data_IF_798514163698
#
_entry.id   IF_798514163698
#
_cell.length_a   1.000
_cell.length_b   1.000
_cell.length_c   1.000
_cell.angle_alpha   90.00
_cell.angle_beta   90.00
_cell.angle_gamma   90.00
#
_symmetry.space_group_name_H-M   'P 1'
#
loop_
_entity.id
_entity.type
_entity.pdbx_description
1 polymer ?
#
# COMPACT_ATOMS: atom_id res chain seq x y z
N UNK A 1 -12.73 -4.68 25.52
CA UNK A 1 -11.61 -4.21 24.21
C UNK A 1 -10.36 -3.64 24.52
N UNK A 2 -9.34 -4.55 23.55
CA UNK A 2 -7.88 -4.38 24.62
C UNK A 2 -7.32 -2.67 23.61
N UNK A 3 -8.59 -1.88 22.71
CA UNK A 3 -8.06 -1.02 21.84
C UNK A 3 -9.75 0.19 22.19
N UNK A 4 -9.11 0.96 21.49
CA UNK A 4 -9.69 2.08 21.35
C UNK A 4 -10.13 2.67 19.81
N UNK A 5 -10.98 3.08 19.07
CA UNK A 5 -11.05 3.53 18.43
C UNK A 5 -11.35 4.59 18.10
N UNK A 6 -10.62 5.87 17.22
CA UNK A 6 -10.38 7.12 16.78
C UNK A 6 -11.07 7.28 15.46
N UNK A 7 -11.60 8.32 14.64
CA UNK A 7 -11.51 8.61 13.11
C UNK A 7 -11.26 10.34 13.33
N UNK A 8 -9.63 10.53 12.09
CA UNK A 8 -9.53 11.34 11.87
C UNK A 8 -9.84 11.94 10.68
N UNK A 9 -10.58 13.48 10.29
CA UNK A 9 -10.15 14.14 8.68
C UNK A 9 -9.14 14.77 8.67
N UNK A 10 -8.07 14.70 7.27
CA UNK A 10 -6.99 14.97 7.15
C UNK A 10 -7.02 16.01 5.91
N UNK A 11 -7.40 17.30 5.83
CA UNK A 11 -7.64 18.43 4.67
C UNK A 11 -6.31 17.88 4.09
N UNK A 12 -6.36 17.75 2.55
CA UNK A 12 -4.91 18.03 1.60
C UNK A 12 -5.10 19.44 1.04
N UNK A 13 -3.94 19.72 0.88
CA UNK A 13 -3.64 21.27 0.43
C UNK A 13 -4.18 21.13 -1.12
N UNK A 14 -4.62 20.43 -1.84
CA UNK A 14 -4.92 20.20 -3.37
C UNK A 14 -6.31 20.20 -3.35
N UNK A 15 -6.79 19.79 -2.44
CA UNK A 15 -8.24 19.70 -2.19
C UNK A 15 -9.28 18.55 -2.16
N UNK A 16 -10.22 18.39 -0.95
CA UNK A 16 -10.48 17.02 -0.82
C UNK A 16 -9.94 16.63 0.95
N UNK A 17 -9.95 15.59 0.88
CA UNK A 17 -9.68 15.03 2.20
C UNK A 17 -9.04 13.48 2.50
N UNK A 18 -8.40 12.83 3.32
CA UNK A 18 -8.62 11.79 3.51
C UNK A 18 -9.31 11.09 5.14
N UNK A 19 -9.43 10.08 5.39
CA UNK A 19 -10.05 9.67 6.03
C UNK A 19 -8.96 8.46 6.90
N UNK A 20 -8.62 8.77 8.22
CA UNK A 20 -7.87 7.83 9.09
C UNK A 20 -8.11 7.24 10.38
N UNK A 21 -8.76 5.97 10.24
CA UNK A 21 -9.06 5.28 11.55
C UNK A 21 -7.82 4.71 12.74
N UNK A 22 -7.91 5.51 13.75
CA UNK A 22 -6.83 4.70 14.86
C UNK A 22 -7.25 3.84 15.49
N UNK A 23 -6.60 2.99 15.48
CA UNK A 23 -6.57 2.23 16.36
C UNK A 23 -5.68 2.00 17.53
N UNK A 24 -6.34 2.34 19.05
CA UNK A 24 -5.34 2.74 20.13
C UNK A 24 -5.38 1.83 21.01
N UNK A 25 -3.93 0.87 21.49
CA UNK A 25 -4.16 -0.39 22.41
C UNK A 25 -3.94 1.02 24.07
N UNK A 26 -4.57 0.02 24.75
CA UNK A 26 -3.99 0.59 26.23
C UNK A 26 -2.93 0.89 26.80
N UNK A 27 -2.16 -0.24 26.41
CA UNK A 27 -0.62 -0.04 26.22
C UNK A 27 0.02 -0.19 25.26
N UNK A 28 1.06 0.91 24.32
CA UNK A 28 1.40 1.08 23.30
C UNK A 28 2.87 0.30 23.94
N UNK A 29 3.36 -0.63 22.64
CA UNK A 29 4.24 -0.74 22.61
C UNK A 29 4.98 -0.87 21.43
N UNK A 30 6.39 -0.09 21.36
CA UNK A 30 6.63 0.34 20.05
C UNK A 30 5.93 1.59 19.19
N UNK A 31 6.65 1.65 17.74
CA UNK A 31 6.30 2.42 17.11
C UNK A 31 5.10 2.26 16.34
N UNK A 32 4.05 2.89 15.95
CA UNK A 32 3.04 3.31 15.37
C UNK A 32 2.97 2.78 13.72
N UNK A 33 2.25 1.87 13.65
CA UNK A 33 1.76 1.13 12.02
C UNK A 33 0.97 2.01 11.13
N UNK A 34 1.87 2.59 10.23
CA UNK A 34 0.66 3.38 8.92
C UNK A 34 -0.13 2.53 7.78
N UNK A 35 -1.26 1.84 7.87
CA UNK A 35 -1.51 0.56 6.64
C UNK A 35 -2.41 1.60 5.75
N UNK A 36 -1.54 1.19 4.66
CA UNK A 36 -2.08 2.27 3.60
C UNK A 36 -2.73 1.17 2.35
N UNK A 37 -3.89 1.11 1.59
CA UNK A 37 -4.64 -0.19 0.78
C UNK A 37 -4.54 0.86 -1.00
N UNK A 38 -4.51 -0.43 -1.56
CA UNK A 38 -4.34 -0.94 -2.92
C UNK A 38 -5.28 -0.10 -3.83
N UNK A 39 -5.29 -0.13 -5.36
CA UNK A 39 -6.11 0.32 -5.78
C UNK A 39 -7.28 -0.72 -5.71
N UNK A 40 -8.61 0.41 -6.16
CA UNK A 40 -9.73 0.15 -6.35
C UNK A 40 -10.84 -0.32 -4.92
N UNK A 41 -9.64 0.28 -3.76
CA UNK A 41 -10.12 -0.86 -2.37
C UNK A 41 -9.61 0.70 -1.38
N UNK A 42 -10.27 0.38 -0.15
CA UNK A 42 -9.94 1.07 0.86
C UNK A 42 -9.47 0.79 2.38
N UNK A 43 -9.49 0.93 3.23
CA UNK A 43 -8.69 0.62 4.58
C UNK A 43 -9.45 -0.45 5.20
N UNK A 44 -10.77 -1.11 4.27
CA UNK A 44 -11.30 -2.14 5.19
C UNK A 44 -10.73 -3.57 4.48
N UNK A 45 -9.60 -3.06 3.78
CA UNK A 45 -8.67 -4.51 3.57
C UNK A 45 -7.86 -4.84 4.76
N UNK A 46 -7.88 -4.16 6.04
CA UNK A 46 -6.70 -4.17 6.98
C UNK A 46 -7.95 -4.08 8.13
N UNK A 47 -8.80 -3.83 8.26
CA UNK A 47 -10.09 -4.05 9.20
C UNK A 47 -11.50 -4.36 8.75
N UNK A 48 -12.15 -5.20 9.52
CA UNK A 48 -14.00 -4.65 9.30
C UNK A 48 -14.54 -3.87 10.67
N UNK A 49 -15.97 -4.15 10.11
CA UNK A 49 -16.56 -3.60 11.14
C UNK A 49 -17.01 -4.37 12.44
N UNK A 50 -16.58 -5.35 12.57
CA UNK A 50 -17.00 -6.35 13.77
C UNK A 50 -15.52 -6.61 14.31
N UNK A 51 -14.75 -5.66 13.71
CA UNK A 51 -12.95 -5.91 14.60
C UNK A 51 -12.33 -6.69 14.25
N UNK A 52 -12.46 -7.36 13.48
CA UNK A 52 -11.60 -8.14 12.47
C UNK A 52 -10.48 -7.97 11.31
N UNK A 53 -9.32 -8.30 11.12
CA UNK A 53 -8.30 -7.88 10.20
C UNK A 53 -7.11 -7.58 10.71
N UNK A 54 -6.20 -7.16 9.84
CA UNK A 54 -4.88 -7.16 10.73
C UNK A 54 -4.77 -6.18 11.60
N UNK A 55 -5.44 -4.74 11.38
CA UNK A 55 -5.18 -3.70 12.42
C UNK A 55 -5.57 -3.99 13.61
N UNK A 56 -6.85 -4.30 13.95
CA UNK A 56 -7.40 -5.13 15.03
C UNK A 56 -6.44 -5.81 15.94
N UNK A 57 -6.47 -6.62 15.12
CA UNK A 57 -5.27 -7.75 15.77
C UNK A 57 -4.14 -7.06 16.13
N UNK A 58 -3.05 -6.11 15.45
CA UNK A 58 -1.75 -5.64 15.95
C UNK A 58 -2.29 -4.57 16.89
N UNK A 59 -3.90 -4.13 17.26
CA UNK A 59 -3.69 -3.11 18.24
C UNK A 59 -4.16 -3.99 19.51
N UNK A 60 -4.28 -5.45 19.66
CA UNK A 60 -4.50 -5.95 20.63
C UNK A 60 -3.03 -6.44 20.88
N UNK A 61 -2.37 -6.71 20.25
CA UNK A 61 -0.78 -6.81 20.12
C UNK A 61 0.02 -5.83 21.06
N UNK A 62 -0.44 -4.85 20.97
CA UNK A 62 -0.25 -3.38 21.61
C UNK A 62 0.40 -2.65 20.77
N UNK A 63 -0.03 -2.62 19.08
CA UNK A 63 0.66 -1.48 18.49
C UNK A 63 0.02 -0.86 18.46
N UNK A 64 0.02 0.66 18.17
CA UNK A 64 -1.07 1.49 17.54
C UNK A 64 -0.91 1.14 15.94
N UNK A 65 -1.84 1.79 15.43
CA UNK A 65 -2.27 1.40 14.56
C UNK A 65 -2.97 2.44 13.09
N UNK A 66 -2.65 2.93 12.41
CA UNK A 66 -3.41 3.95 11.62
C UNK A 66 -3.78 3.27 10.05
N UNK A 67 -4.97 3.35 9.76
CA UNK A 67 -5.76 3.12 8.52
C UNK A 67 -6.32 4.03 7.60
N UNK A 68 -5.52 4.02 6.70
CA UNK A 68 -6.13 4.79 5.93
C UNK A 68 -7.20 4.86 4.81
N UNK A 69 -7.80 5.52 4.47
CA UNK A 69 -8.78 5.51 3.34
C UNK A 69 -8.13 7.09 2.34
N UNK A 70 -7.78 6.62 1.53
CA UNK A 70 -7.02 8.00 0.27
C UNK A 70 -8.34 8.53 0.11
N UNK A 71 -7.68 9.29 -0.68
CA UNK A 71 -9.38 10.31 -1.38
C UNK A 71 -10.36 9.55 -2.10
N UNK A 72 -11.28 9.82 -1.94
CA UNK A 72 -12.80 9.05 -3.05
C UNK A 72 -12.13 7.72 -2.38
N UNK A 73 -12.07 7.37 -1.52
CA UNK A 73 -12.11 5.47 -1.13
C UNK A 73 -12.79 5.59 0.11
N UNK A 74 -13.36 4.52 1.17
CA UNK A 74 -13.40 4.39 2.22
C UNK A 74 -14.65 5.66 2.39
N UNK A 75 -14.18 6.52 3.38
CA UNK A 75 -14.99 7.00 3.84
C UNK A 75 -14.48 8.72 3.48
N UNK A 76 -13.24 8.74 3.31
CA UNK A 76 -12.72 9.83 2.44
C UNK A 76 -13.15 10.87 1.28
N UNK A 77 -13.05 12.07 1.28
CA UNK A 77 -13.63 12.91 -0.03
C UNK A 77 -12.65 13.95 -1.23
N UNK A 78 -13.30 14.33 -2.16
CA UNK A 78 -14.48 14.05 -2.70
C UNK A 78 -14.44 12.06 -3.06
N UNK A 79 -15.55 11.92 -3.63
CA UNK A 79 -15.97 10.77 -4.28
C UNK A 79 -15.28 10.86 -5.92
N UNK A 80 -14.91 9.46 -6.45
CA UNK A 80 -14.91 9.58 -7.93
C UNK A 80 -16.10 10.10 -8.39
N UNK A 81 -15.98 11.23 -9.63
CA UNK A 81 -17.14 11.36 -10.45
C UNK A 81 -16.77 12.40 -11.39
N UNK A 82 -17.54 12.60 -12.76
CA UNK A 82 -16.97 13.39 -13.68
C UNK A 82 -16.76 14.89 -13.26
N UNK A 83 -15.47 15.10 -13.80
CA UNK A 83 -14.81 16.32 -13.21
C UNK A 83 -14.51 16.23 -12.53
N UNK A 84 -14.43 15.43 -11.05
CA UNK A 84 -13.35 15.58 -10.30
C UNK A 84 -12.48 14.70 -10.46
N UNK A 85 -10.90 14.69 -10.45
CA UNK A 85 -10.12 14.04 -10.77
C UNK A 85 -8.86 14.40 -10.01
N UNK A 86 -8.21 13.66 -9.68
CA UNK A 86 -6.38 13.71 -8.79
C UNK A 86 -5.99 12.51 -9.34
N UNK A 87 -4.88 12.85 -9.47
CA UNK A 87 -3.39 11.85 -10.31
C UNK A 87 -2.95 11.03 -9.14
N UNK A 88 -1.80 10.11 -9.92
CA UNK A 88 -0.65 9.35 -8.85
C UNK A 88 -0.06 10.15 -8.00
N UNK A 89 0.35 11.13 -9.02
CA UNK A 89 1.20 12.06 -8.31
C UNK A 89 0.92 12.77 -6.78
N UNK A 90 -0.62 13.55 -7.13
CA UNK A 90 -0.86 14.02 -6.08
C UNK A 90 -0.96 13.24 -4.46
N UNK A 91 -1.42 12.03 -5.14
CA UNK A 91 -1.55 10.51 -4.20
C UNK A 91 0.08 10.69 -3.27
N UNK A 92 0.66 10.66 -3.98
CA UNK A 92 2.57 10.20 -3.89
C UNK A 92 3.00 11.60 -3.16
N UNK A 93 2.62 13.10 -3.58
CA UNK A 93 3.04 13.96 -2.86
C UNK A 93 2.51 14.48 -1.61
N UNK A 94 1.55 14.33 -1.39
CA UNK A 94 0.46 15.32 -0.48
C UNK A 94 -0.49 13.84 0.47
N UNK A 95 -0.41 13.17 0.12
CA UNK A 95 -1.80 12.03 0.76
C UNK A 95 -1.19 11.39 1.15
N UNK A 96 0.42 10.88 1.13
CA UNK A 96 1.48 10.02 1.98
C UNK A 96 2.58 10.91 2.62
N UNK A 97 2.40 11.99 2.34
CA UNK A 97 2.85 12.83 2.90
C UNK A 97 1.90 13.34 4.43
N UNK A 98 0.70 13.77 4.11
CA UNK A 98 -0.30 14.20 5.03
C UNK A 98 -0.42 12.95 6.52
N UNK A 99 -0.20 11.64 5.49
CA UNK A 99 -0.84 11.19 6.46
C UNK A 99 0.75 10.64 7.09
N UNK A 100 1.59 10.58 6.94
CA UNK A 100 2.80 10.00 7.65
C UNK A 100 3.06 10.78 8.71
N UNK A 101 2.74 12.34 8.41
CA UNK A 101 2.83 13.74 9.10
C UNK A 101 1.87 13.08 10.34
N UNK A 102 0.87 12.78 10.00
CA UNK A 102 -0.65 13.16 11.01
C UNK A 102 -0.32 11.47 11.67
N UNK A 103 0.11 10.33 11.02
CA UNK A 103 0.52 9.34 12.11
C UNK A 103 1.42 9.46 13.41
N UNK A 104 2.46 10.34 12.55
CA UNK A 104 4.16 11.03 13.96
C UNK A 104 3.25 12.07 14.60
N UNK A 105 2.41 12.45 14.38
CA UNK A 105 1.98 13.76 15.50
C UNK A 105 1.21 12.87 16.18
N UNK A 106 -0.42 12.09 15.66
CA UNK A 106 -0.89 11.70 16.54
C UNK A 106 -0.39 10.50 17.48
N UNK A 107 0.89 9.81 17.32
CA UNK A 107 1.44 8.65 18.20
C UNK A 107 2.66 9.53 18.88
N UNK A 108 2.86 10.82 18.78
CA UNK A 108 3.94 11.88 19.59
C UNK A 108 5.29 10.80 19.36
N UNK A 109 5.62 9.78 17.85
CA UNK A 109 6.47 8.82 17.72
C UNK A 109 7.36 9.92 16.59
N UNK A 110 9.00 9.79 16.43
CA UNK A 110 9.15 10.42 14.71
C UNK A 110 9.64 9.73 13.80
N UNK A 111 9.27 8.39 14.04
CA UNK A 111 9.48 6.60 13.17
C UNK A 111 7.97 6.40 13.14
N UNK A 112 7.97 5.34 12.27
CA UNK A 112 6.61 4.91 12.65
C UNK A 112 7.35 3.43 11.03
N UNK A 113 5.99 2.34 11.36
CA UNK A 113 6.13 1.37 10.30
C UNK A 113 5.15 1.49 9.28
N UNK A 114 5.21 0.79 7.80
CA UNK A 114 4.48 0.87 6.83
C UNK A 114 3.97 -0.43 6.70
N UNK A 115 2.43 -0.41 6.59
CA UNK A 115 2.06 -2.07 5.90
C UNK A 115 1.65 -1.59 4.48
N UNK A 116 1.76 -1.72 3.31
CA UNK A 116 0.91 -1.46 2.16
C UNK A 116 0.45 -2.64 1.65
N UNK A 117 -0.58 -2.78 1.00
CA UNK A 117 -1.36 -3.68 0.09
C UNK A 117 -1.42 -3.38 -1.67
N UNK A 118 -0.61 -4.36 -1.84
CA UNK A 118 -1.07 -4.35 -3.59
C UNK A 118 -0.23 -2.83 -4.47
N UNK A 119 -1.39 -2.00 -4.74
CA UNK A 119 -0.94 -0.59 -5.33
C UNK A 119 -0.71 -0.05 -4.76
N UNK A 120 -0.97 0.33 -3.18
CA UNK A 120 -0.16 1.08 -2.43
C UNK A 120 1.11 0.98 -2.08
N UNK A 121 1.53 0.10 -1.97
CA UNK A 121 3.03 -0.17 -2.17
C UNK A 121 3.54 0.26 -2.99
N UNK A 122 3.23 0.61 -4.24
CA UNK A 122 3.77 1.28 -5.15
C UNK A 122 3.82 2.83 -5.21
N UNK A 123 2.85 3.53 -4.47
CA UNK A 123 3.01 4.65 -4.28
C UNK A 123 3.83 5.31 -3.08
N UNK A 124 3.47 4.08 -2.12
CA UNK A 124 4.90 4.62 -1.24
C UNK A 124 6.20 4.56 -1.25
N UNK A 125 6.71 3.94 -2.47
CA UNK A 125 7.61 3.48 -3.19
C UNK A 125 8.10 4.74 -3.55
N UNK A 126 7.40 4.96 -4.38
CA UNK A 126 7.35 6.30 -5.49
C UNK A 126 7.24 7.47 -4.42
N UNK A 127 6.84 7.76 -3.50
CA UNK A 127 6.64 9.09 -2.40
C UNK A 127 8.46 8.96 -1.74
N UNK A 128 8.71 7.54 -1.21
CA UNK A 128 9.70 7.60 -0.50
C UNK A 128 11.27 7.67 -1.84
N UNK A 129 10.84 7.29 -2.64
CA UNK A 129 11.53 8.04 -3.76
C UNK A 129 11.61 9.45 -4.08
N UNK A 130 10.54 10.36 -4.09
CA UNK A 130 10.47 11.80 -4.12
C UNK A 130 10.53 12.58 -3.35
N UNK A 131 10.30 11.76 -2.19
CA UNK A 131 10.55 12.69 -0.69
C UNK A 131 11.78 12.04 0.31
N UNK A 132 12.93 12.09 -0.34
CA UNK A 132 13.87 11.43 0.61
C UNK A 132 13.86 11.71 2.57
N UNK A 133 13.47 12.60 2.62
CA UNK A 133 13.30 13.35 4.06
C UNK A 133 12.24 11.75 4.22
N UNK A 134 11.51 11.60 4.28
CA UNK A 134 10.15 11.12 4.35
C UNK A 134 10.82 9.19 4.77
N UNK A 135 12.14 9.23 4.03
CA UNK A 135 12.74 7.40 4.20
C UNK A 135 13.20 7.77 5.94
N UNK A 136 13.48 8.48 6.61
CA UNK A 136 14.10 8.65 8.18
C UNK A 136 12.91 8.80 9.11
N UNK A 137 11.74 8.85 8.46
CA UNK A 137 10.80 8.64 8.97
C UNK A 137 9.88 6.98 9.39
N UNK A 138 10.49 6.73 8.39
CA UNK A 138 10.19 5.05 8.36
C UNK A 138 10.54 4.00 8.80
N UNK A 139 10.48 3.53 9.99
CA UNK A 139 11.77 2.27 10.46
C UNK A 139 12.04 1.02 9.48
N UNK A 140 10.39 0.53 8.97
CA UNK A 140 10.64 -0.63 8.41
C UNK A 140 9.16 -0.34 7.36
N UNK A 141 9.04 -1.47 6.00
CA UNK A 141 7.48 -0.99 5.51
C UNK A 141 7.30 -3.36 5.47
N UNK A 142 6.16 -3.21 5.37
CA UNK A 142 5.84 -4.80 4.96
C UNK A 142 5.17 -4.37 3.77
N UNK A 143 5.25 -4.95 2.62
CA UNK A 143 4.34 -4.82 1.31
C UNK A 143 3.39 -6.23 1.22
N UNK A 144 2.45 -6.10 1.00
CA UNK A 144 1.40 -7.53 0.13
C UNK A 144 1.08 -7.47 -0.93
N UNK A 145 1.64 -8.61 -1.56
CA UNK A 145 1.12 -8.71 -3.09
C UNK A 145 1.75 -7.18 -4.12
N UNK A 146 2.48 -6.65 -3.56
CA UNK A 146 2.88 -5.31 -4.36
C UNK A 146 3.72 -5.57 -5.33
N UNK A 147 3.17 -4.88 -6.49
CA UNK A 147 4.23 -4.93 -7.81
C UNK A 147 3.19 -3.92 -8.72
N UNK A 148 4.57 -3.56 -9.55
CA UNK A 148 4.47 -2.65 -10.71
C UNK A 148 3.57 -3.14 -11.72
N UNK A 149 4.45 -3.89 -12.26
CA UNK A 149 4.28 -4.28 -13.83
C UNK A 149 3.89 -5.94 -13.80
N UNK A 150 2.90 -6.40 -14.40
CA UNK A 150 2.36 -7.91 -14.55
C UNK A 150 2.89 -8.09 -15.82
N UNK A 151 4.13 -8.93 -15.73
CA UNK A 151 4.79 -9.71 -16.56
C UNK A 151 4.69 -11.36 -16.69
N UNK A 152 4.08 -11.97 -16.21
CA UNK A 152 4.07 -13.60 -16.15
C UNK A 152 2.58 -13.83 -17.40
N UNK A 153 2.87 -14.65 -17.73
CA UNK A 153 2.02 -15.26 -18.93
C UNK A 153 0.99 -16.27 -18.38
N UNK A 154 -0.53 -16.30 -18.05
CA UNK A 154 -1.34 -16.98 -17.80
C UNK A 154 -2.77 -16.39 -17.77
N UNK A 155 -3.80 -17.00 -18.06
CA UNK A 155 -5.06 -17.04 -18.61
C UNK A 155 -5.62 -16.08 -17.63
N UNK A 156 -4.76 -15.66 -15.89
CA UNK A 156 -5.33 -14.71 -15.15
C UNK A 156 -4.81 -13.32 -15.41
N UNK A 157 -3.61 -13.01 -15.89
CA UNK A 157 -3.19 -12.27 -16.68
C UNK A 157 -3.96 -12.01 -17.80
N UNK A 158 -3.98 -12.59 -18.52
CA UNK A 158 -5.09 -12.06 -19.72
C UNK A 158 -6.24 -11.59 -19.40
N UNK A 159 -6.96 -12.22 -18.68
CA UNK A 159 -8.32 -11.43 -18.17
C UNK A 159 -7.99 -10.50 -16.95
N UNK A 160 -7.84 -10.34 -16.20
CA UNK A 160 -7.51 -9.13 -15.17
C UNK A 160 -6.42 -7.71 -15.23
N UNK A 161 -5.74 -8.13 -15.86
CA UNK A 161 -4.98 -7.21 -16.57
C UNK A 161 -5.20 -6.54 -17.79
N UNK A 162 -5.09 -7.64 -19.05
CA UNK A 162 -5.39 -6.89 -20.36
C UNK A 162 -6.20 -7.06 -20.50
N UNK A 163 -7.31 -7.71 -20.53
CA UNK A 163 -8.89 -7.47 -20.76
C UNK A 163 -9.58 -6.43 -19.96
N UNK A 164 -9.23 -6.49 -18.57
CA UNK A 164 -10.02 -5.77 -18.15
C UNK A 164 -9.65 -4.34 -17.51
N UNK A 165 -8.06 -4.37 -16.88
CA UNK A 165 -7.83 -3.46 -16.37
C UNK A 165 -7.25 -2.67 -17.54
N UNK A 166 -6.59 -3.09 -18.44
CA UNK A 166 -6.08 -1.58 -20.12
C UNK A 166 -6.61 -1.87 -20.93
N UNK A 167 -7.87 -2.70 -21.12
CA UNK A 167 -9.15 -2.69 -21.86
C UNK A 167 -10.24 -1.94 -21.67
N UNK A 168 -10.97 -2.96 -20.66
CA UNK A 168 -12.73 -2.65 -20.01
C UNK A 168 -12.53 -1.14 -19.11
N UNK A 169 -11.53 -1.56 -18.57
CA UNK A 169 -11.38 -0.20 -17.55
C UNK A 169 -11.59 1.51 -18.03
N UNK A 170 -10.24 1.51 -19.12
CA UNK A 170 -10.35 2.67 -19.66
C UNK A 170 -11.41 2.91 -20.47
N UNK A 171 -12.61 1.94 -21.19
CA UNK A 171 -13.33 2.25 -21.82
C UNK A 171 -14.65 2.69 -21.10
N UNK A 172 -14.96 2.32 -19.45
CA UNK A 172 -15.82 2.61 -18.85
C UNK A 172 -15.02 4.08 -18.45
N UNK A 173 -13.79 4.41 -18.15
CA UNK A 173 -13.71 5.60 -17.23
C UNK A 173 -13.75 6.63 -18.33
N UNK A 174 -13.63 6.48 -19.67
CA UNK A 174 -14.07 7.52 -20.45
C UNK A 174 -15.58 7.83 -21.10
N UNK A 175 -16.39 6.88 -20.84
CA UNK A 175 -17.39 7.13 -20.35
C UNK A 175 -18.14 7.51 -19.12
N UNK A 176 -17.84 7.60 -18.11
CA UNK A 176 -18.24 8.08 -16.63
C UNK A 176 -17.25 8.93 -16.64
N UNK A 177 -16.23 9.44 -16.97
CA UNK A 177 -15.90 10.32 -16.56
C UNK A 177 -15.01 9.84 -15.33
N UNK A 178 -14.67 8.47 -14.48
CA UNK A 178 -13.98 7.74 -13.75
C UNK A 178 -14.36 6.43 -13.82
N UNK A 179 -13.40 5.55 -13.11
CA UNK A 179 -13.78 4.35 -13.09
C UNK A 179 -14.40 3.78 -11.97
N UNK A 180 -15.85 3.23 -12.52
CA UNK A 180 -16.59 2.49 -11.99
C UNK A 180 -16.74 1.35 -10.95
N UNK A 181 -15.45 0.90 -10.48
CA UNK A 181 -14.87 -0.49 -10.39
C UNK A 181 -15.89 -1.05 -9.26
N UNK A 182 -16.68 -0.31 -8.26
CA UNK A 182 -17.60 -0.54 -7.20
C UNK A 182 -18.79 -1.54 -8.03
N UNK A 183 -19.88 -0.23 -9.34
CA UNK A 183 -20.64 -0.77 -9.80
C UNK A 183 -20.56 -1.73 -10.77
N UNK A 184 -19.10 -1.77 -11.21
CA UNK A 184 -19.00 -3.52 -11.96
C UNK A 184 -18.31 -4.79 -11.39
N UNK A 185 -18.43 -4.34 -10.24
CA UNK A 185 -17.73 -5.43 -9.04
C UNK A 185 -16.42 -5.84 -9.53
N UNK A 186 -15.54 -4.60 -10.04
CA UNK A 186 -14.11 -5.15 -10.05
C UNK A 186 -13.30 -4.48 -8.90
N UNK A 187 -14.11 -3.68 -7.74
CA UNK A 187 -13.47 -3.54 -6.48
C UNK A 187 -13.91 -3.08 -5.55
N UNK A 188 -14.24 -2.81 -4.31
CA UNK A 188 -15.28 -2.18 -3.15
C UNK A 188 -14.99 -0.94 -3.41
N UNK A 189 -14.63 0.20 -3.82
CA UNK A 189 -14.25 1.25 -4.23
C UNK A 189 -13.86 1.94 -6.02
N UNK A 190 -14.08 3.16 -6.48
CA UNK A 190 -14.59 3.44 -6.92
C UNK A 190 -13.01 4.42 -7.44
N UNK A 191 -12.67 4.95 -8.75
CA UNK A 191 -11.07 5.02 -9.08
C UNK A 191 -11.76 6.47 -9.95
N UNK A 192 -10.93 7.39 -9.39
CA UNK A 192 -10.57 8.56 -10.24
C UNK A 192 -9.91 8.68 -11.59
N UNK A 193 -10.37 9.11 -12.89
CA UNK A 193 -9.71 9.39 -13.85
C UNK A 193 -8.37 9.51 -14.62
N UNK A 194 -7.92 10.21 -13.51
CA UNK A 194 -6.25 10.22 -13.96
C UNK A 194 -5.72 9.27 -13.10
N UNK A 195 -5.70 8.73 -12.17
CA UNK A 195 -5.23 7.94 -11.17
C UNK A 195 -5.81 6.60 -11.92
N UNK A 196 -6.38 6.16 -12.37
CA UNK A 196 -6.23 5.19 -13.48
C UNK A 196 -5.61 5.47 -14.39
N UNK A 197 -5.68 6.62 -15.24
CA UNK A 197 -4.89 6.67 -16.19
C UNK A 197 -3.24 6.26 -16.19
N UNK A 198 -2.69 6.69 -14.80
CA UNK A 198 -1.37 7.08 -14.66
C UNK A 198 -0.97 5.12 -13.79
N UNK A 199 -1.81 4.58 -13.26
CA UNK A 199 -1.26 2.90 -13.54
C UNK A 199 -1.75 2.50 -14.24
N UNK A 200 -2.77 2.77 -15.35
CA UNK A 200 -2.42 1.77 -16.51
C UNK A 200 -0.88 1.94 -17.76
N UNK A 201 -0.69 3.45 -17.40
CA UNK A 201 0.70 3.65 -17.61
C UNK A 201 1.96 3.19 -17.48
N UNK A 202 1.59 3.67 -15.97
CA UNK A 202 3.01 2.46 -15.23
C UNK A 202 2.66 0.60 -15.23
N UNK A 203 2.08 0.34 -15.07
CA UNK A 203 1.90 -1.26 -16.01
C UNK A 203 2.48 -1.34 -17.13
N UNK A 204 1.98 -0.66 -18.02
CA UNK A 204 2.39 -1.01 -19.16
C UNK A 204 3.86 -0.78 -19.57
N UNK A 205 4.09 0.41 -19.60
CA UNK A 205 5.56 0.87 -19.69
C UNK A 205 6.80 -0.23 -18.64
N UNK A 206 8.00 0.50 -19.62
CA UNK A 206 8.91 -0.07 -18.72
C UNK A 206 9.58 0.90 -17.54
N UNK A 207 9.44 1.84 -18.45
CA UNK A 207 10.38 3.19 -17.10
C UNK A 207 9.20 3.68 -16.54
N UNK A 208 9.65 3.62 -15.11
CA UNK A 208 9.04 4.48 -14.31
C UNK A 208 9.02 5.43 -13.85
N UNK A 209 7.85 6.62 -14.61
CA UNK A 209 8.24 7.84 -14.73
C UNK A 209 7.24 8.57 -14.51
N UNK A 210 7.15 9.81 -13.15
CA UNK A 210 5.97 10.58 -13.49
C UNK A 210 5.62 11.41 -14.75
N UNK A 211 4.11 10.86 -15.20
CA UNK A 211 3.59 11.83 -16.65
C UNK A 211 3.67 13.04 -16.68
N UNK A 212 4.15 13.63 -15.37
CA UNK A 212 3.70 15.66 -15.21
C UNK A 212 5.53 15.94 -15.09
N UNK A 213 6.05 15.24 -14.82
CA UNK A 213 7.43 16.29 -14.98
C UNK A 213 8.52 15.31 -15.02
N UNK A 214 8.56 14.18 -15.48
CA UNK A 214 8.91 12.80 -15.82
C UNK A 214 10.01 12.15 -14.98
N UNK A 215 10.08 12.47 -14.04
CA UNK A 215 10.92 12.32 -12.59
C UNK A 215 11.02 11.03 -13.10
N UNK A 216 12.22 10.14 -12.89
CA UNK A 216 12.54 8.81 -12.85
C UNK A 216 12.73 8.13 -11.14
N UNK A 217 11.58 7.44 -11.14
CA UNK A 217 11.41 6.72 -9.80
C UNK A 217 12.19 5.93 -9.47
N UNK A 218 12.59 5.00 -10.23
CA UNK A 218 14.15 3.62 -10.33
C UNK A 218 15.13 4.45 -10.43
N UNK A 219 15.65 5.87 -11.16
CA UNK A 219 17.14 5.90 -10.46
C UNK A 219 17.27 7.31 -9.14
N UNK A 220 15.88 7.86 -8.51
CA UNK A 220 16.04 7.85 -7.29
C UNK A 220 15.94 6.82 -6.43
N UNK A 221 15.10 6.00 -6.46
CA UNK A 221 15.28 4.54 -5.55
C UNK A 221 16.68 3.90 -5.57
N UNK A 222 17.57 3.58 -7.20
CA UNK A 222 18.55 3.52 -6.97
C UNK A 222 19.43 3.89 -6.20
N UNK A 223 19.66 5.16 -5.80
CA UNK A 223 20.39 6.07 -5.79
C UNK A 223 20.43 5.94 -3.46
N UNK A 224 19.02 6.32 -3.71
CA UNK A 224 18.79 6.16 -1.88
C UNK A 224 17.96 5.10 -1.41
N UNK A 225 17.75 3.65 -1.83
CA UNK A 225 17.31 2.54 -1.32
C UNK A 225 15.54 2.98 -0.69
N UNK A 226 14.80 2.13 -0.21
CA UNK A 226 13.73 1.68 0.59
C UNK A 226 14.19 1.44 1.89
N UNK A 227 13.55 1.84 2.94
CA UNK A 227 13.48 1.71 4.17
C UNK A 227 13.68 0.06 4.60
N UNK A 228 14.56 -0.67 5.55
CA UNK A 228 14.06 -1.94 5.46
C UNK A 228 12.70 -2.86 4.77
N UNK A 229 12.71 -3.64 4.06
CA UNK A 229 11.62 -4.04 3.25
C UNK A 229 11.26 -5.59 3.42
N UNK A 230 9.90 -5.81 3.92
CA UNK A 230 9.29 -7.05 3.78
C UNK A 230 8.34 -7.50 2.64
N UNK A 231 8.81 -7.93 1.61
CA UNK A 231 7.67 -8.76 0.92
C UNK A 231 7.06 -9.51 0.76
N UNK A 232 5.51 -9.78 0.85
CA UNK A 232 4.68 -11.18 0.85
C UNK A 232 4.15 -10.93 0.15
N UNK A 233 3.94 -12.08 -1.20
CA UNK A 233 3.77 -12.55 -1.96
C UNK A 233 2.47 -14.09 -2.03
N UNK A 234 1.48 -14.22 -2.15
CA UNK A 234 0.47 -15.61 -2.45
C UNK A 234 0.98 -16.43 -3.66
N UNK A 235 1.16 -17.83 -2.67
CA UNK A 235 1.77 -18.64 -3.66
C UNK A 235 0.12 -18.60 -4.72
N UNK A 236 -0.77 -18.09 -4.43
CA UNK A 236 -1.89 -18.89 -5.65
C UNK A 236 -1.83 -17.00 -5.91
N UNK A 237 -1.39 -16.38 -6.05
CA UNK A 237 -1.73 -15.10 -6.60
C UNK A 237 -1.24 -15.21 -8.16
N UNK A 238 -1.74 -15.25 -8.83
CA UNK A 238 -1.78 -15.58 -10.46
C UNK A 238 -1.69 -14.88 -11.54
N UNK A 239 -1.80 -13.22 -11.06
CA UNK A 239 -1.83 -12.14 -11.36
C UNK A 239 -1.59 -10.63 -10.54
N UNK A 240 -2.57 -10.80 -9.75
CA UNK A 240 -2.50 -9.10 -9.07
C UNK A 240 -1.25 -9.24 -8.18
N UNK A 241 -0.85 -10.05 -7.87
CA UNK A 241 0.75 -9.76 -7.14
C UNK A 241 1.39 -11.07 -6.93
N UNK A 242 1.70 -11.64 -8.48
CA UNK A 242 2.31 -12.67 -8.66
C UNK A 242 3.72 -12.61 -8.18
N UNK A 243 4.35 -13.93 -7.12
CA UNK A 243 5.27 -14.23 -6.77
C UNK A 243 6.80 -13.44 -7.69
N UNK A 244 6.69 -13.86 -9.16
CA UNK A 244 7.28 -13.48 -9.71
C UNK A 244 7.50 -11.61 -10.18
N UNK A 245 6.75 -11.19 -10.27
CA UNK A 245 6.18 -9.84 -10.49
C UNK A 245 6.28 -9.14 -9.43
N UNK A 246 6.44 -9.61 -7.87
CA UNK A 246 6.98 -9.01 -7.03
C UNK A 246 8.18 -8.74 -6.80
N UNK A 247 8.91 -9.98 -6.96
CA UNK A 247 10.09 -10.12 -7.22
C UNK A 247 10.87 -9.01 -8.17
N UNK A 248 10.22 -9.07 -9.52
CA UNK A 248 10.38 -7.65 -10.49
C UNK A 248 10.64 -6.42 -9.50
N UNK A 249 9.82 -6.57 -9.21
CA UNK A 249 9.50 -5.09 -8.22
C UNK A 249 10.35 -4.57 -7.37
N UNK A 250 10.78 -5.70 -6.40
CA UNK A 250 12.38 -5.78 -5.29
C UNK A 250 13.19 -4.97 -5.89
N UNK A 251 13.92 -5.49 -7.56
CA UNK A 251 14.59 -5.44 -8.27
C UNK A 251 14.45 -3.77 -8.64
N UNK A 252 13.20 -3.46 -9.22
CA UNK A 252 12.78 -1.75 -9.81
C UNK A 252 13.26 -0.56 -8.14
N UNK A 253 12.91 -1.19 -7.04
CA UNK A 253 13.17 -0.79 -5.73
C UNK A 253 14.71 -0.33 -6.08
N UNK A 254 15.89 -0.62 -6.59
CA UNK A 254 17.36 -0.55 -6.30
C UNK A 254 17.28 -1.33 -4.97
N UNK A 255 18.77 -0.90 -4.87
CA UNK A 255 19.30 -2.01 -3.79
C UNK A 255 18.73 -1.30 -2.11
N UNK A 256 18.28 -2.31 -1.47
CA UNK A 256 17.86 -1.91 -0.12
C UNK A 256 17.70 -3.54 0.95
N UNK A 257 17.34 -3.16 2.30
CA UNK A 257 17.49 -4.38 3.07
C UNK A 257 16.06 -5.03 2.82
N UNK A 258 16.00 -6.40 2.42
CA UNK A 258 14.85 -6.34 2.18
C UNK A 258 14.58 -8.21 2.47
N UNK A 259 13.25 -8.66 2.27
CA UNK A 259 13.33 -10.07 2.41
C UNK A 259 12.15 -10.63 1.70
N UNK A 260 11.86 -11.40 1.00
CA UNK A 260 11.02 -11.98 -0.37
C UNK A 260 10.72 -13.13 0.52
N UNK A 261 9.18 -13.27 0.72
CA UNK A 261 8.51 -14.15 1.39
C UNK A 261 6.83 -14.82 0.46
N UNK A 262 7.23 -16.07 -0.11
CA UNK A 262 5.55 -16.57 -0.60
C UNK A 262 5.26 -17.27 0.49
N UNK A 263 3.83 -16.86 0.48
CA UNK A 263 3.01 -17.43 1.24
C UNK A 263 2.06 -18.92 0.25
N UNK A 264 2.78 -19.51 1.07
CA UNK A 264 2.06 -21.05 0.61
C UNK A 264 2.35 -23.18 1.42
N UNK A 265 1.58 -23.12 1.38
CA UNK A 265 1.97 -24.77 1.89
C UNK A 265 3.34 -25.39 1.96
N UNK A 266 3.69 -24.80 1.11
CA UNK A 266 5.40 -25.41 1.04
C UNK A 266 6.14 -24.90 1.93
N UNK A 267 6.08 -23.38 1.84
CA UNK A 267 6.63 -22.14 3.04
C UNK A 267 6.49 -22.64 4.60
N UNK A 268 5.36 -23.66 4.62
CA UNK A 268 5.11 -23.75 6.06
C UNK A 268 3.98 -23.00 6.26
N UNK A 269 2.69 -22.22 6.03
CA UNK A 269 1.71 -21.71 5.92
C UNK A 269 0.49 -23.03 5.61
N UNK A 270 -0.51 -22.55 6.52
CA UNK A 270 -1.68 -23.55 6.93
C UNK A 270 -2.35 -23.77 5.06
N UNK A 271 -2.30 -22.56 4.53
CA UNK A 271 -2.61 -22.78 2.76
C UNK A 271 -1.60 -22.07 1.88
N UNK A 272 -2.42 -22.22 0.73
CA UNK A 272 -1.44 -21.15 0.00
C UNK A 272 -2.66 -19.73 -0.30
N UNK A 273 -1.63 -18.93 -0.11
CA UNK A 273 -2.55 -17.80 -0.08
C UNK A 273 -2.64 -17.11 -1.63
N UNK A 274 -3.61 -16.11 -2.13
CA UNK A 274 -4.21 -15.44 -3.62
C UNK A 274 -3.68 -14.24 -2.40
N UNK A 275 -4.11 -13.19 -3.26
CA UNK A 275 -4.19 -11.40 -3.38
C UNK A 275 -4.64 -10.82 -2.18
N UNK A 276 -5.58 -11.17 -1.84
CA UNK A 276 -6.89 -10.45 -0.91
C UNK A 276 -6.46 -11.49 0.46
N UNK A 277 -6.63 -12.68 0.23
CA UNK A 277 -7.11 -13.66 1.53
C UNK A 277 -5.82 -13.58 2.43
N UNK A 278 -4.64 -13.43 1.62
CA UNK A 278 -3.22 -12.94 2.35
C UNK A 278 -3.45 -12.10 3.88
N UNK A 279 -4.18 -11.28 3.82
CA UNK A 279 -4.88 -10.20 4.80
C UNK A 279 -6.35 -10.24 5.36
N UNK A 280 -7.44 -11.03 4.71
CA UNK A 280 -8.41 -10.98 4.48
C UNK A 280 -8.73 -12.94 5.18
N UNK A 281 -8.44 -13.18 5.02
CA UNK A 281 -8.58 -14.86 5.46
C UNK A 281 -8.45 -15.27 6.64
N UNK A 282 -9.32 -15.88 7.75
CA UNK A 282 -9.12 -16.07 9.03
C UNK A 282 -7.52 -17.07 9.73
N UNK A 283 -7.22 -17.59 8.82
CA UNK A 283 -5.82 -18.52 8.87
C UNK A 283 -4.70 -16.89 8.91
N UNK A 284 -4.90 -15.92 8.11
CA UNK A 284 -4.28 -15.20 8.34
C UNK A 284 -3.63 -14.89 9.23
N UNK A 285 -4.65 -14.84 10.65
CA UNK A 285 -4.08 -14.49 11.72
C UNK A 285 -2.92 -15.11 12.32
N UNK A 286 -2.90 -16.50 11.72
CA UNK A 286 -2.01 -17.50 12.48
C UNK A 286 -0.42 -17.15 11.45
N UNK A 287 -0.70 -17.23 10.25
CA UNK A 287 0.08 -17.68 9.25
C UNK A 287 0.78 -16.21 8.75
N UNK A 288 0.12 -15.16 8.57
CA UNK A 288 0.53 -13.70 8.10
C UNK A 288 1.07 -12.96 8.49
N UNK A 289 0.18 -12.39 10.02
CA UNK A 289 0.17 -11.33 10.93
C UNK A 289 1.56 -11.42 11.62
N UNK A 290 1.88 -12.41 12.02
CA UNK A 290 3.01 -12.65 13.10
C UNK A 290 3.79 -12.16 12.30
N UNK A 291 4.31 -12.40 11.09
CA UNK A 291 5.61 -12.65 10.42
C UNK A 291 5.56 -11.35 10.03
N UNK A 292 4.55 -10.36 9.85
CA UNK A 292 4.41 -9.01 9.39
C UNK A 292 5.03 -7.87 10.59
N UNK A 293 4.34 -8.77 11.82
CA UNK A 293 4.57 -7.77 13.40
C UNK A 293 5.72 -8.14 13.82
N UNK A 294 6.41 -9.34 13.37
CA UNK A 294 8.16 -9.94 13.42
C UNK A 294 8.90 -9.19 13.10
N UNK A 295 8.57 -8.57 11.93
CA UNK A 295 9.41 -7.62 10.66
C UNK A 295 9.57 -6.28 11.54
N UNK A 296 8.69 -5.56 11.90
CA UNK A 296 8.34 -4.41 12.94
C UNK A 296 9.33 -4.19 13.59
N UNK A 297 9.08 -5.36 14.64
CA UNK A 297 9.52 -5.14 16.12
C UNK A 297 11.26 -5.68 15.68
N UNK A 298 11.89 -6.65 14.99
CA UNK A 298 13.04 -6.12 14.48
C UNK A 298 13.87 -5.13 13.91
N UNK A 299 13.05 -4.15 13.27
CA UNK A 299 13.33 -3.42 12.86
C UNK A 299 13.19 -1.89 13.86
N UNK A 300 12.43 -2.03 14.83
CA UNK A 300 12.18 -0.81 15.38
C UNK A 300 13.07 -0.17 16.00
N UNK A 301 14.42 -0.77 16.66
CA UNK A 301 15.99 -0.25 16.68
C UNK A 301 17.16 0.35 15.96
N UNK A 302 16.42 0.02 14.33
CA UNK A 302 18.03 0.04 14.05
C UNK A 302 17.90 2.24 13.54
N UNK A 303 19.20 1.74 13.71
CA UNK A 303 19.67 3.45 13.68
C UNK A 303 19.07 3.73 11.85
N UNK A 304 19.25 4.97 11.90
CA UNK A 304 19.64 5.63 10.47
C UNK A 304 20.67 5.41 10.41
N UNK A 305 21.44 4.43 9.65
CA UNK A 305 23.01 4.81 9.09
C UNK A 305 23.18 5.67 8.47
N UNK A 306 23.55 7.24 9.40
CA UNK A 306 24.12 8.17 8.30
C UNK A 306 25.57 8.24 7.81
N UNK A 307 25.75 6.86 6.70
CA UNK A 307 26.97 7.32 5.96
C UNK A 307 27.36 9.17 6.41
N UNK A 308 28.47 9.17 7.16
CA UNK A 308 29.05 10.21 7.09
C UNK A 308 30.42 9.74 6.36
N UNK A 309 29.74 10.71 5.23
CA UNK A 309 30.62 11.05 3.64
C UNK A 309 31.52 11.64 4.56
N UNK A 310 33.38 11.08 4.83
CA UNK A 310 34.40 12.03 5.10
C UNK A 310 35.12 12.25 3.62
#
# INVERSE_FOLDING_TARGET
MDYQTSQHRMPIATGGELNLIRFQPERIHGLPILCWHGAIESGRIFHSRSGKGMAPWLARQGHEVMVIDQRGRGSASPRPARGVSFSQREVIIDEVATALATCLNLSGQSRCHIMAHSWGGVLIAAHLARVPSSRERVASQVYFGTKRRVRVQNPSKWLYIDLIWKGLAPLARRMCGYLPARSLRWGSDDEYAASHADSVAWVRETAWRDPEDDFDYVAALAQGGLPPTLHLAGHRDRALGHPRDVARFVEECGPHRHVLRVLGRENGQGRDYGHLDMLTHPDAVKDVYPQALAWCQAHQNDAISVEEDA
#
